data_IF_569377340508
#
_entry.id   IF_569377340508
#
_cell.length_a   1.000
_cell.length_b   1.000
_cell.length_c   1.000
_cell.angle_alpha   90.00
_cell.angle_beta   90.00
_cell.angle_gamma   90.00
#
_symmetry.space_group_name_H-M   'P 1'
#
loop_
_entity.id
_entity.type
_entity.pdbx_description
1 polymer ?
#
# COMPACT_ATOMS: atom_id res chain seq x y z
N UNK A 1 -21.92 -17.64 -37.67
CA UNK A 1 -22.54 -16.38 -36.88
C UNK A 1 -24.15 -16.42 -36.63
N UNK A 2 -25.05 -16.24 -38.20
CA UNK A 2 -26.42 -16.20 -37.94
C UNK A 2 -26.96 -17.46 -38.04
N UNK A 3 -26.19 -18.85 -38.11
CA UNK A 3 -27.01 -19.65 -37.79
C UNK A 3 -27.25 -19.81 -35.87
N UNK A 4 -26.02 -19.00 -35.23
CA UNK A 4 -25.80 -19.55 -33.85
C UNK A 4 -27.19 -17.94 -33.20
N UNK A 5 -27.08 -17.59 -33.87
CA UNK A 5 -28.18 -16.03 -33.12
C UNK A 5 -29.58 -16.86 -33.18
N UNK A 6 -29.71 -17.76 -34.63
CA UNK A 6 -30.84 -18.17 -34.51
C UNK A 6 -31.27 -19.24 -33.37
N UNK A 7 -30.27 -20.15 -33.12
CA UNK A 7 -30.20 -21.57 -32.02
C UNK A 7 -30.85 -20.22 -30.66
N UNK A 8 -30.79 -19.30 -30.91
CA UNK A 8 -30.55 -18.40 -29.48
C UNK A 8 -29.78 -18.38 -28.77
N UNK A 9 -28.03 -18.16 -29.57
CA UNK A 9 -27.11 -18.30 -29.02
C UNK A 9 -26.44 -17.04 -28.75
N UNK A 10 -26.01 -16.41 -27.36
CA UNK A 10 -25.39 -14.92 -27.35
C UNK A 10 -24.26 -15.35 -26.38
N UNK A 11 -23.93 -13.53 -26.52
CA UNK A 11 -22.49 -14.09 -25.54
C UNK A 11 -22.31 -14.26 -24.08
N UNK A 12 -23.20 -13.93 -23.47
CA UNK A 12 -23.89 -14.66 -22.12
C UNK A 12 -23.58 -15.74 -21.98
N UNK A 13 -23.73 -16.65 -23.13
CA UNK A 13 -24.41 -18.10 -22.89
C UNK A 13 -23.00 -18.58 -22.66
N UNK A 14 -21.82 -18.11 -23.18
CA UNK A 14 -20.23 -18.57 -23.47
C UNK A 14 -19.82 -18.75 -21.90
N UNK A 15 -18.85 -19.89 -21.76
CA UNK A 15 -18.71 -20.77 -22.31
C UNK A 15 -19.52 -21.93 -22.37
N UNK A 16 -19.27 -22.45 -23.66
CA UNK A 16 -20.63 -24.06 -23.91
C UNK A 16 -19.42 -25.28 -23.64
N UNK A 17 -19.89 -26.29 -23.03
CA UNK A 17 -19.12 -27.40 -22.80
C UNK A 17 -20.44 -28.37 -22.95
N UNK A 18 -19.58 -29.56 -23.89
CA UNK A 18 -20.28 -30.04 -24.49
C UNK A 18 -20.57 -31.75 -23.59
N UNK A 19 -21.69 -31.76 -23.68
CA UNK A 19 -22.75 -32.90 -23.29
C UNK A 19 -23.18 -34.17 -23.93
N UNK A 20 -22.50 -35.35 -24.34
CA UNK A 20 -23.00 -36.13 -25.92
C UNK A 20 -23.25 -34.83 -26.79
N UNK A 21 -24.50 -34.88 -27.81
CA UNK A 21 -24.64 -33.97 -28.62
C UNK A 21 -25.28 -32.54 -28.23
N UNK A 22 -25.54 -32.66 -27.26
CA UNK A 22 -25.89 -30.80 -26.48
C UNK A 22 -24.80 -30.71 -26.49
N UNK A 23 -25.21 -28.91 -25.81
CA UNK A 23 -24.12 -28.04 -25.73
C UNK A 23 -24.73 -26.99 -24.52
N UNK A 24 -24.07 -27.26 -23.59
CA UNK A 24 -24.41 -26.69 -22.26
C UNK A 24 -23.89 -25.24 -21.77
N UNK A 25 -24.27 -24.08 -21.57
CA UNK A 25 -23.87 -23.08 -20.87
C UNK A 25 -22.61 -23.50 -19.94
N UNK A 26 -22.04 -23.23 -19.27
CA UNK A 26 -21.25 -23.09 -18.30
C UNK A 26 -21.87 -21.84 -17.06
N UNK A 27 -22.37 -20.60 -17.69
CA UNK A 27 -22.97 -19.68 -16.93
C UNK A 27 -24.15 -19.64 -16.65
N UNK A 28 -24.85 -20.61 -17.38
CA UNK A 28 -26.31 -20.78 -17.36
C UNK A 28 -26.53 -22.53 -17.62
N UNK A 29 -26.84 -23.03 -16.38
CA UNK A 29 -26.77 -24.61 -17.06
C UNK A 29 -28.73 -25.26 -17.39
N UNK A 30 -29.32 -23.62 -17.30
CA UNK A 30 -30.68 -24.10 -18.00
C UNK A 30 -30.67 -24.24 -19.56
N UNK A 31 -29.71 -23.49 -20.05
CA UNK A 31 -29.58 -22.74 -21.07
C UNK A 31 -28.97 -24.19 -22.04
N UNK A 32 -29.64 -24.74 -23.08
CA UNK A 32 -29.17 -25.94 -23.84
C UNK A 32 -29.67 -25.65 -25.50
N UNK A 33 -28.20 -25.28 -26.10
CA UNK A 33 -27.96 -25.41 -27.30
C UNK A 33 -27.25 -26.26 -28.45
N UNK A 34 -28.15 -26.87 -29.36
CA UNK A 34 -27.27 -27.85 -30.74
C UNK A 34 -26.81 -26.89 -31.40
N UNK A 35 -25.41 -27.22 -31.62
CA UNK A 35 -24.93 -26.41 -32.98
C UNK A 35 -25.62 -26.82 -34.49
N UNK A 36 -25.14 -26.16 -35.35
CA UNK A 36 -25.56 -26.39 -36.48
C UNK A 36 -25.34 -27.79 -37.10
N UNK A 37 -26.41 -28.72 -37.72
CA UNK A 37 -26.10 -29.86 -38.04
C UNK A 37 -24.89 -30.27 -39.05
N UNK A 38 -24.94 -29.19 -40.02
CA UNK A 38 -23.98 -29.52 -41.20
C UNK A 38 -22.37 -29.17 -40.63
N UNK A 39 -22.20 -28.44 -39.32
CA UNK A 39 -20.78 -28.45 -38.49
C UNK A 39 -20.53 -29.98 -38.78
N UNK A 40 -18.70 -29.98 -39.34
CA UNK A 40 -18.15 -31.08 -38.86
C UNK A 40 -17.72 -31.31 -37.40
N UNK A 41 -17.70 -32.49 -37.11
CA UNK A 41 -16.90 -32.71 -35.42
C UNK A 41 -15.35 -31.54 -34.84
N UNK A 42 -14.86 -31.48 -36.14
CA UNK A 42 -13.69 -30.67 -36.62
C UNK A 42 -14.02 -28.88 -36.51
N UNK A 43 -15.37 -28.46 -36.97
CA UNK A 43 -15.69 -26.94 -36.81
C UNK A 43 -16.26 -26.93 -35.30
N UNK A 44 -16.76 -28.24 -34.87
CA UNK A 44 -17.53 -27.96 -33.63
C UNK A 44 -16.17 -27.65 -32.44
N UNK A 45 -15.20 -28.43 -32.19
CA UNK A 45 -14.20 -28.67 -31.85
C UNK A 45 -13.30 -27.66 -32.20
N UNK A 46 -13.21 -26.94 -33.14
CA UNK A 46 -12.58 -25.74 -33.09
C UNK A 46 -13.12 -24.34 -32.63
N UNK A 47 -14.56 -24.71 -32.64
CA UNK A 47 -15.81 -23.51 -32.12
C UNK A 47 -15.57 -23.79 -30.24
N UNK A 48 -15.26 -24.90 -30.15
CA UNK A 48 -15.25 -25.06 -28.34
C UNK A 48 -13.66 -24.34 -27.91
N UNK A 49 -12.83 -24.70 -28.64
CA UNK A 49 -11.60 -23.83 -28.83
C UNK A 49 -11.77 -22.43 -28.48
N UNK A 50 -11.52 -22.01 -29.44
CA UNK A 50 -11.83 -20.67 -29.64
C UNK A 50 -12.98 -19.62 -29.19
N UNK A 51 -13.72 -19.78 -28.74
CA UNK A 51 -14.48 -19.63 -27.76
C UNK A 51 -13.87 -18.52 -26.75
N UNK A 52 -13.20 -19.28 -26.00
CA UNK A 52 -11.81 -18.68 -24.88
C UNK A 52 -11.56 -17.15 -25.58
N UNK A 53 -11.52 -16.95 -26.69
CA UNK A 53 -10.70 -15.86 -27.16
C UNK A 53 -11.96 -14.64 -26.83
N UNK A 54 -13.35 -14.57 -26.55
CA UNK A 54 -14.23 -14.00 -26.70
C UNK A 54 -14.46 -13.54 -25.29
N UNK A 55 -14.53 -14.38 -24.31
CA UNK A 55 -14.86 -14.12 -22.89
C UNK A 55 -13.19 -13.81 -21.93
N UNK A 56 -12.30 -12.40 -22.61
CA UNK A 56 -11.67 -12.22 -21.88
C UNK A 56 -12.82 -11.10 -20.50
N UNK A 57 -12.37 -11.06 -19.67
CA UNK A 57 -12.76 -10.58 -18.13
C UNK A 57 -12.96 -9.27 -18.50
N UNK A 58 -14.05 -8.50 -17.27
CA UNK A 58 -14.40 -7.04 -17.35
C UNK A 58 -14.30 -6.95 -15.93
N UNK A 59 -13.44 -5.75 -15.45
CA UNK A 59 -12.83 -5.40 -14.43
C UNK A 59 -13.47 -4.20 -14.34
N UNK A 60 -14.17 -4.08 -12.92
CA UNK A 60 -15.04 -2.91 -12.20
C UNK A 60 -14.74 -1.71 -11.13
N UNK A 61 -13.45 -2.14 -10.40
CA UNK A 61 -13.33 -1.89 -9.48
C UNK A 61 -14.61 -2.53 -8.00
N UNK A 62 -14.77 -3.79 -8.53
CA UNK A 62 -16.22 -4.21 -7.36
C UNK A 62 -15.82 -4.78 -6.26
N UNK A 63 -14.15 -4.64 -5.64
CA UNK A 63 -13.56 -5.34 -4.72
C UNK A 63 -13.85 -6.92 -4.68
N UNK A 64 -14.36 -7.69 -5.51
CA UNK A 64 -14.99 -8.89 -5.59
C UNK A 64 -13.44 -9.68 -5.77
N UNK A 65 -13.74 -10.89 -5.46
CA UNK A 65 -12.89 -11.82 -5.51
C UNK A 65 -13.17 -13.16 -6.66
N UNK A 66 -12.72 -13.26 -7.61
CA UNK A 66 -13.38 -14.02 -9.37
C UNK A 66 -12.04 -15.17 -9.24
N UNK A 67 -12.95 -16.21 -9.89
CA UNK A 67 -11.75 -17.45 -9.85
C UNK A 67 -12.34 -17.77 -11.67
N UNK A 68 -11.11 -17.01 -12.18
CA UNK A 68 -11.35 -17.74 -13.91
C UNK A 68 -10.41 -18.80 -14.09
N UNK A 69 -10.87 -19.41 -15.70
CA UNK A 69 -10.63 -20.46 -16.16
C UNK A 69 -9.28 -20.50 -16.66
N UNK A 70 -8.12 -21.24 -16.87
CA UNK A 70 -6.80 -20.94 -17.24
C UNK A 70 -6.91 -20.14 -18.61
N UNK A 71 -8.15 -20.68 -19.57
CA UNK A 71 -8.15 -20.26 -20.88
C UNK A 71 -8.64 -19.19 -21.35
N UNK A 72 -9.20 -18.20 -20.21
CA UNK A 72 -9.95 -16.67 -20.36
C UNK A 72 -8.44 -15.84 -20.70
N UNK A 73 -8.41 -15.20 -21.64
CA UNK A 73 -7.42 -14.19 -21.91
C UNK A 73 -7.94 -12.73 -21.07
N UNK A 74 -6.54 -13.07 -20.41
CA UNK A 74 -6.63 -11.72 -19.31
C UNK A 74 -6.29 -10.16 -20.27
N UNK A 75 -7.25 -9.56 -20.05
CA UNK A 75 -7.79 -8.50 -21.49
C UNK A 75 -6.43 -6.71 -20.94
N UNK A 76 -5.34 -7.60 -20.32
CA UNK A 76 -3.66 -6.22 -20.62
C UNK A 76 -3.44 -5.98 -21.47
N UNK A 77 -3.22 -5.38 -22.25
CA UNK A 77 -2.54 -4.44 -23.06
C UNK A 77 -1.03 -4.61 -23.05
N UNK A 78 -0.52 -3.91 -22.10
CA UNK A 78 0.80 -3.69 -21.66
C UNK A 78 0.88 -4.37 -20.13
N UNK A 79 2.22 -4.69 -19.94
CA UNK A 79 2.38 -5.29 -18.65
C UNK A 79 4.12 -5.12 -18.84
N UNK A 80 4.37 -3.87 -18.32
CA UNK A 80 5.81 -3.50 -17.84
C UNK A 80 6.92 -4.42 -17.35
N UNK A 81 8.19 -4.46 -17.99
CA UNK A 81 8.67 -5.53 -17.76
C UNK A 81 10.02 -5.00 -16.44
N UNK A 82 9.79 -3.97 -16.31
CA UNK A 82 10.06 -3.52 -14.77
C UNK A 82 9.11 -3.65 -13.81
N UNK A 83 9.09 -5.00 -13.27
CA UNK A 83 8.50 -5.87 -12.26
C UNK A 83 9.25 -5.83 -11.00
N UNK A 84 8.41 -5.47 -9.77
CA UNK A 84 8.93 -5.44 -8.54
C UNK A 84 8.89 -6.51 -7.93
N UNK A 85 10.26 -7.67 -8.15
CA UNK A 85 9.98 -8.90 -7.14
C UNK A 85 9.96 -9.12 -5.80
N UNK A 86 9.10 -9.13 -5.09
CA UNK A 86 9.19 -9.15 -3.90
C UNK A 86 9.28 -10.59 -3.27
N UNK A 87 9.94 -11.42 -2.67
CA UNK A 87 10.22 -12.25 -1.72
C UNK A 87 8.67 -13.40 -2.24
N UNK A 88 7.29 -13.29 -2.04
CA UNK A 88 6.63 -13.78 -2.20
C UNK A 88 5.71 -13.54 -2.99
N UNK A 89 5.68 -12.84 -3.93
CA UNK A 89 4.95 -11.77 -4.66
C UNK A 89 5.94 -10.80 -6.19
N UNK A 90 5.03 -10.79 -7.30
CA UNK A 90 5.63 -10.04 -8.18
C UNK A 90 4.72 -8.58 -8.22
N UNK A 91 5.11 -7.77 -8.57
CA UNK A 91 4.13 -6.72 -8.94
C UNK A 91 4.70 -5.79 -10.08
N UNK A 92 3.79 -6.04 -11.16
CA UNK A 92 3.50 -4.92 -12.03
C UNK A 92 2.85 -3.82 -12.66
N UNK A 93 3.25 -3.03 -13.63
CA UNK A 93 2.70 -1.64 -13.78
C UNK A 93 1.84 -2.70 -15.56
N UNK A 94 0.56 -2.75 -15.28
CA UNK A 94 -0.46 -2.85 -16.13
C UNK A 94 -1.31 -2.08 -16.76
N UNK A 95 -1.89 -2.36 -18.21
CA UNK A 95 -2.88 -1.40 -18.67
C UNK A 95 -3.74 -2.09 -19.09
N UNK A 96 -5.14 -2.16 -18.48
CA UNK A 96 -6.07 -3.03 -18.76
C UNK A 96 -6.96 -2.48 -19.83
N UNK A 97 -6.76 -3.14 -21.48
CA UNK A 97 -7.86 -2.35 -22.34
C UNK A 97 -9.04 -1.85 -21.87
N UNK A 98 -9.00 -0.70 -22.68
CA UNK A 98 -10.18 0.53 -22.25
C UNK A 98 -11.38 -0.62 -22.14
N UNK A 99 -11.93 -1.28 -23.78
CA UNK A 99 -13.19 -1.65 -23.17
C UNK A 99 -12.90 -2.77 -22.07
N UNK A 100 -12.54 -2.77 -21.61
CA UNK A 100 -13.05 -4.38 -20.40
C UNK A 100 -12.71 -3.72 -18.79
N UNK A 101 -12.52 -2.58 -19.11
CA UNK A 101 -12.68 -1.58 -17.87
C UNK A 101 -13.94 -0.85 -17.80
N UNK A 102 -14.32 -1.19 -17.10
CA UNK A 102 -15.48 -0.15 -16.24
C UNK A 102 -15.27 0.89 -14.91
N UNK A 103 -14.70 1.90 -15.30
CA UNK A 103 -14.04 2.82 -14.74
C UNK A 103 -14.53 3.28 -12.81
N UNK A 104 -14.60 3.23 -11.98
CA UNK A 104 -15.63 3.33 -10.81
C UNK A 104 -16.02 4.86 -10.78
N UNK A 105 -17.08 5.67 -10.76
CA UNK A 105 -17.77 6.73 -10.42
C UNK A 105 -16.78 8.10 -9.85
N UNK A 106 -15.72 7.55 -9.03
CA UNK A 106 -15.50 8.71 -8.07
C UNK A 106 -13.85 8.42 -8.24
N UNK A 107 -13.14 8.13 -8.89
CA UNK A 107 -11.79 7.92 -9.10
C UNK A 107 -11.46 8.06 -10.90
N UNK A 108 -10.11 8.94 -11.25
CA UNK A 108 -10.04 9.03 -12.42
C UNK A 108 -10.10 7.39 -13.88
N UNK A 109 -10.24 7.99 -14.81
CA UNK A 109 -10.93 6.98 -15.58
C UNK A 109 -9.18 6.33 -16.02
N UNK A 110 -7.95 6.37 -15.35
CA UNK A 110 -7.59 5.88 -15.86
C UNK A 110 -7.05 4.07 -15.73
N UNK A 111 -6.64 3.37 -16.86
CA UNK A 111 -6.37 2.13 -17.36
C UNK A 111 -5.67 1.22 -16.60
N UNK A 112 -3.96 2.21 -16.38
CA UNK A 112 -3.36 1.98 -15.70
C UNK A 112 -3.47 1.12 -14.31
N UNK A 113 -2.84 0.14 -13.96
CA UNK A 113 -3.06 -0.20 -12.57
C UNK A 113 -1.57 -1.02 -12.17
N UNK A 114 -2.14 -1.27 -10.67
CA UNK A 114 -1.06 -1.86 -10.48
C UNK A 114 -1.71 -3.77 -9.78
N UNK A 115 -0.50 -4.76 -10.32
CA UNK A 115 -1.23 -6.34 -10.61
C UNK A 115 -0.19 -6.62 -9.65
N UNK A 116 0.00 -7.38 -8.40
CA UNK A 116 0.49 -8.28 -7.56
C UNK A 116 0.05 -9.44 -7.27
N UNK A 117 1.07 -10.21 -8.12
CA UNK A 117 0.91 -11.66 -8.51
C UNK A 117 1.60 -12.43 -7.20
N UNK A 118 0.84 -13.83 -6.93
CA UNK A 118 1.47 -14.85 -6.09
C UNK A 118 1.16 -15.78 -7.07
N UNK A 119 2.18 -16.58 -6.71
CA UNK A 119 2.29 -18.26 -7.12
C UNK A 119 1.45 -18.77 -6.14
N UNK A 120 1.08 -20.10 -6.89
CA UNK A 120 0.02 -20.64 -5.89
C UNK A 120 0.92 -21.16 -4.74
N UNK A 121 2.09 -21.72 -4.59
CA UNK A 121 2.77 -21.72 -3.67
C UNK A 121 3.01 -20.85 -1.92
N UNK A 122 2.01 -19.68 -2.78
CA UNK A 122 2.10 -18.33 -2.10
C UNK A 122 0.89 -18.45 -1.72
N UNK A 123 -0.13 -19.31 -1.73
CA UNK A 123 -1.64 -19.02 -1.79
C UNK A 123 -2.20 -18.71 -0.17
N UNK A 124 -1.74 -19.04 0.74
CA UNK A 124 -1.97 -18.78 1.91
C UNK A 124 -1.86 -17.49 2.11
N UNK A 125 -0.54 -16.49 1.79
CA UNK A 125 -0.17 -15.66 1.41
C UNK A 125 -0.61 -14.61 0.77
N UNK A 126 -0.74 -14.90 -0.29
CA UNK A 126 -2.39 -14.24 -0.99
C UNK A 126 -3.59 -14.18 -0.01
N UNK A 127 -4.19 -15.33 0.12
CA UNK A 127 -5.91 -15.12 1.25
C UNK A 127 -5.58 -14.01 2.54
N UNK A 128 -4.48 -14.17 3.40
CA UNK A 128 -4.04 -13.24 4.24
C UNK A 128 -4.25 -11.69 4.08
N UNK A 129 -3.51 -11.44 2.94
CA UNK A 129 -3.27 -10.18 2.10
C UNK A 129 -4.87 -9.81 1.87
N UNK A 130 -5.35 -10.32 1.14
CA UNK A 130 -6.76 -10.43 0.42
C UNK A 130 -7.51 -10.30 1.89
N UNK A 131 -7.79 -11.26 2.49
CA UNK A 131 -8.53 -11.33 4.21
C UNK A 131 -8.42 -9.49 4.87
N UNK A 132 -7.04 -9.00 5.07
CA UNK A 132 -6.90 -7.66 5.31
C UNK A 132 -7.41 -7.06 4.38
N UNK A 133 -6.94 -7.03 3.10
CA UNK A 133 -7.60 -5.91 2.47
C UNK A 133 -9.55 -5.81 2.15
N UNK A 134 -9.70 -6.85 2.19
CA UNK A 134 -11.38 -7.00 2.38
C UNK A 134 -12.00 -6.41 3.42
N UNK A 135 -11.10 -6.62 4.47
CA UNK A 135 -11.41 -5.50 6.12
C UNK A 135 -10.85 -3.77 5.88
N UNK A 136 -10.41 -3.52 5.42
CA UNK A 136 -9.76 -2.08 5.01
C UNK A 136 -10.63 -1.62 4.08
N UNK A 137 -11.95 -2.70 2.86
CA UNK A 137 -12.18 -1.66 1.91
C UNK A 137 -13.49 -1.25 3.08
N UNK A 138 -13.54 -1.65 3.86
CA UNK A 138 -14.97 -0.77 5.01
C UNK A 138 -14.52 0.31 5.61
N UNK A 139 -13.16 1.09 5.36
CA UNK A 139 -12.88 2.47 5.20
C UNK A 139 -12.50 2.97 3.97
N UNK A 140 -13.33 2.46 3.11
CA UNK A 140 -13.60 3.35 1.69
C UNK A 140 -13.68 5.00 1.59
N UNK A 141 -14.00 5.48 3.33
CA UNK A 141 -14.33 7.05 3.06
C UNK A 141 -12.85 7.86 3.70
N UNK A 142 -11.89 6.76 4.37
CA UNK A 142 -10.55 7.34 4.61
C UNK A 142 -9.92 7.56 3.38
N UNK A 143 -9.09 9.14 2.97
CA UNK A 143 -8.58 8.89 1.64
C UNK A 143 -7.20 8.68 1.72
N UNK A 144 -6.36 8.60 2.99
CA UNK A 144 -5.44 8.38 3.30
C UNK A 144 -5.05 6.87 3.56
N UNK A 145 -5.71 6.05 2.94
CA UNK A 145 -5.68 4.58 2.83
C UNK A 145 -6.05 3.92 1.78
N UNK A 146 -4.90 3.40 0.97
CA UNK A 146 -4.62 2.66 -0.27
C UNK A 146 -6.44 1.57 -0.41
N UNK A 147 -7.14 1.71 -1.55
CA UNK A 147 -8.07 0.95 -1.29
C UNK A 147 -7.56 0.01 -2.76
N UNK A 148 -7.47 -1.50 -2.36
CA UNK A 148 -8.29 -2.28 -3.69
C UNK A 148 -8.93 -2.55 -5.06
N UNK A 149 -8.46 -2.67 -6.03
CA UNK A 149 -9.48 -2.73 -6.61
C UNK A 149 -10.80 -4.24 -6.89
N UNK A 150 -9.63 -5.04 -7.39
CA UNK A 150 -10.55 -6.47 -7.34
C UNK A 150 -9.54 -7.62 -7.37
N UNK A 151 -9.94 -8.75 -6.90
CA UNK A 151 -9.12 -9.68 -7.03
C UNK A 151 -9.86 -11.11 -7.44
N UNK A 152 -8.37 -11.68 -8.03
CA UNK A 152 -8.91 -12.87 -9.43
C UNK A 152 -7.62 -14.07 -9.24
N UNK A 153 -8.07 -14.98 -9.45
CA UNK A 153 -7.13 -16.13 -9.36
C UNK A 153 -7.52 -17.13 -10.91
N UNK A 154 -6.42 -17.52 -11.71
CA UNK A 154 -6.49 -18.40 -12.64
C UNK A 154 -5.34 -19.26 -12.47
N UNK A 155 -5.58 -20.60 -12.89
CA UNK A 155 -4.56 -21.68 -13.17
C UNK A 155 -3.85 -22.09 -11.15
N UNK A 156 -2.71 -20.96 -11.67
CA UNK A 156 -2.25 -21.53 -10.17
C UNK A 156 -1.27 -20.22 -9.69
N UNK A 157 -1.99 -19.22 -10.39
CA UNK A 157 -1.60 -17.91 -10.00
C UNK A 157 -3.02 -17.09 -9.42
N UNK A 158 -2.90 -16.39 -8.53
CA UNK A 158 -3.61 -15.44 -8.17
C UNK A 158 -2.94 -13.99 -7.77
N UNK A 159 -4.34 -12.83 -8.20
CA UNK A 159 -3.39 -11.55 -8.14
C UNK A 159 -4.25 -10.63 -7.55
N UNK A 160 -3.83 -9.83 -7.17
CA UNK A 160 -4.33 -8.36 -6.51
C UNK A 160 -4.19 -7.42 -7.07
N UNK A 161 -5.08 -6.48 -7.61
CA UNK A 161 -5.34 -5.31 -8.51
C UNK A 161 -5.60 -4.02 -7.68
N UNK A 162 -4.51 -3.33 -7.66
CA UNK A 162 -4.24 -1.86 -6.99
C UNK A 162 -4.37 -0.77 -8.13
N UNK A 163 -5.12 0.52 -7.68
CA UNK A 163 -4.75 1.52 -8.23
C UNK A 163 -3.41 2.00 -8.82
N UNK A 164 -2.96 2.37 -9.42
CA UNK A 164 -1.75 3.51 -9.93
C UNK A 164 -1.50 4.52 -8.96
N UNK A 165 -0.40 4.63 -8.25
CA UNK A 165 0.11 5.94 -7.61
C UNK A 165 0.84 6.72 -8.56
N UNK A 166 0.07 7.26 -9.59
CA UNK A 166 1.08 8.34 -9.91
C UNK A 166 2.08 8.99 -9.70
N UNK A 167 2.37 9.41 -8.30
CA UNK A 167 3.48 10.15 -7.88
C UNK A 167 4.60 9.16 -7.57
N UNK A 168 4.41 7.80 -7.49
CA UNK A 168 5.53 6.69 -6.85
C UNK A 168 5.27 6.71 -5.35
N UNK A 169 5.87 6.02 -5.05
CA UNK A 169 6.10 6.43 -3.13
C UNK A 169 6.46 7.35 -2.36
N UNK A 170 6.41 7.71 -1.19
CA UNK A 170 7.20 9.17 -0.38
C UNK A 170 8.75 9.34 -0.55
N UNK A 171 9.69 8.63 -1.18
CA UNK A 171 10.97 8.99 -2.00
C UNK A 171 10.95 9.23 -2.83
N UNK A 172 10.16 8.49 -4.10
CA UNK A 172 10.06 9.41 -5.20
C UNK A 172 9.11 10.77 -5.34
N UNK A 173 8.56 10.85 -4.46
CA UNK A 173 7.88 12.26 -3.94
C UNK A 173 9.19 13.30 -4.07
N UNK A 174 9.94 12.73 -2.87
CA UNK A 174 10.72 13.73 -2.57
C UNK A 174 11.95 13.75 -3.41
N UNK A 175 12.15 12.70 -4.37
CA UNK A 175 13.38 12.89 -5.46
C UNK A 175 12.41 13.84 -6.18
N UNK A 176 11.80 13.71 -6.95
CA UNK A 176 11.06 14.15 -7.84
C UNK A 176 11.16 16.21 -8.04
N UNK A 177 10.61 16.33 -6.31
CA UNK A 177 10.37 17.29 -5.81
C UNK A 177 12.03 18.62 -5.29
N UNK A 178 12.54 17.58 -5.56
CA UNK A 178 14.30 17.95 -4.66
C UNK A 178 14.22 20.24 -5.23
N UNK A 179 14.32 20.22 -6.04
CA UNK A 179 14.15 21.60 -6.40
C UNK A 179 12.81 22.70 -6.09
N UNK A 180 12.32 22.18 -5.58
CA UNK A 180 10.73 22.47 -5.72
C UNK A 180 10.70 23.99 -4.48
N UNK A 181 10.38 25.45 -4.93
CA UNK A 181 10.39 26.36 -4.03
C UNK A 181 10.07 26.05 -2.78
N UNK A 182 10.16 25.52 -1.31
CA UNK A 182 10.17 25.73 -0.11
C UNK A 182 8.80 27.36 0.37
N UNK A 183 7.78 26.91 0.04
CA UNK A 183 6.37 28.05 0.76
C UNK A 183 5.72 27.57 1.43
N UNK A 184 5.31 28.23 1.99
CA UNK A 184 3.99 28.06 3.06
C UNK A 184 2.98 27.50 2.20
N UNK A 185 2.47 26.99 1.10
CA UNK A 185 1.55 26.16 0.44
C UNK A 185 1.98 25.08 0.71
N UNK A 186 3.29 24.51 0.17
CA UNK A 186 4.05 23.63 0.30
C UNK A 186 3.69 22.37 1.71
N UNK A 187 4.28 23.85 2.96
CA UNK A 187 4.34 23.39 4.32
C UNK A 187 3.14 22.96 4.77
N UNK A 188 1.97 23.68 4.07
CA UNK A 188 0.78 23.32 4.93
C UNK A 188 0.44 22.45 4.26
N UNK A 189 0.05 22.03 2.86
CA UNK A 189 0.31 20.56 2.29
C UNK A 189 1.02 19.37 2.77
N UNK A 190 2.36 19.27 3.12
CA UNK A 190 2.56 18.33 3.95
C UNK A 190 2.31 18.36 5.35
N UNK A 191 1.86 19.45 6.31
CA UNK A 191 1.18 18.82 7.31
C UNK A 191 -0.09 18.16 7.26
N UNK A 192 -0.76 18.69 6.45
CA UNK A 192 -2.06 17.91 6.33
C UNK A 192 -2.02 16.83 5.63
N UNK A 193 -1.12 16.44 4.75
CA UNK A 193 -0.57 15.24 4.59
C UNK A 193 -0.62 14.43 5.73
N UNK A 194 0.60 14.71 6.76
CA UNK A 194 0.99 14.04 7.63
C UNK A 194 0.10 13.75 8.55
N UNK A 195 -1.40 14.61 9.02
CA UNK A 195 -2.39 14.52 9.78
C UNK A 195 -3.26 13.84 8.88
N UNK A 196 -3.36 13.64 7.70
CA UNK A 196 -4.43 12.53 7.16
C UNK A 196 -3.37 11.00 6.99
N UNK A 197 -2.33 11.21 6.82
CA UNK A 197 -1.58 9.80 7.44
C UNK A 197 -1.89 9.53 8.80
N UNK A 198 -2.02 10.42 9.38
CA UNK A 198 -2.29 10.27 11.22
C UNK A 198 -3.88 9.49 11.38
N UNK A 199 -4.58 10.33 10.66
CA UNK A 199 -5.78 9.66 11.15
C UNK A 199 -6.17 8.61 10.07
N UNK A 200 -5.35 8.08 9.16
CA UNK A 200 -5.64 6.83 8.75
C UNK A 200 -5.31 5.53 9.37
N UNK A 201 -3.90 5.76 9.77
CA UNK A 201 -3.38 5.11 10.87
C UNK A 201 -4.27 4.83 11.94
N UNK A 202 -4.84 6.03 12.94
CA UNK A 202 -5.86 5.81 13.24
C UNK A 202 -7.29 5.56 13.16
N UNK A 203 -7.77 5.15 12.36
CA UNK A 203 -9.16 4.39 11.48
C UNK A 203 -8.48 2.91 11.45
N UNK A 204 -7.11 3.02 10.96
CA UNK A 204 -6.63 1.60 10.70
C UNK A 204 -6.94 0.38 12.62
N UNK A 205 -5.97 1.39 13.46
CA UNK A 205 -6.08 0.79 14.78
C UNK A 205 -7.48 1.29 15.40
N UNK A 206 -8.53 1.96 15.00
CA UNK A 206 -10.06 1.86 15.77
C UNK A 206 -10.83 0.87 15.30
N UNK A 207 -10.79 0.47 14.11
CA UNK A 207 -11.87 -0.43 13.01
C UNK A 207 -11.38 -1.83 13.34
N UNK A 208 -10.33 -2.28 14.20
CA UNK A 208 -9.69 -3.58 13.83
C UNK A 208 -9.81 -3.83 15.48
N UNK A 209 -10.00 -2.59 16.46
CA UNK A 209 -10.59 -3.29 17.58
C UNK A 209 -11.27 -4.09 18.30
N UNK A 210 -12.33 -4.36 17.34
CA UNK A 210 -13.32 -5.61 17.76
C UNK A 210 -12.67 -6.82 17.70
N UNK A 211 -11.59 -7.42 17.06
CA UNK A 211 -11.41 -8.93 16.49
C UNK A 211 -9.71 -8.54 16.54
N UNK A 212 -8.67 -7.55 17.05
CA UNK A 212 -7.16 -8.44 17.36
C UNK A 212 -6.30 -7.16 17.51
N UNK A 213 -5.51 -6.97 18.50
CA UNK A 213 -4.20 -6.17 17.97
C UNK A 213 -3.64 -5.65 16.88
N UNK A 214 -4.55 -5.08 15.83
CA UNK A 214 -3.73 -5.16 14.24
C UNK A 214 -3.00 -3.76 14.30
N UNK A 215 -1.71 -3.80 14.00
CA UNK A 215 -0.86 -2.74 13.35
C UNK A 215 -0.53 -3.08 12.23
N UNK A 216 -0.23 -2.18 10.60
CA UNK A 216 0.61 -2.15 9.95
C UNK A 216 1.89 -2.67 9.67
N UNK A 217 2.52 -2.75 10.58
CA UNK A 217 3.98 -3.47 11.29
C UNK A 217 5.43 -3.19 10.45
N UNK A 218 4.98 -2.55 9.27
CA UNK A 218 6.18 -2.49 8.10
C UNK A 218 6.01 -0.92 7.12
N UNK A 219 5.13 -0.24 8.14
CA UNK A 219 5.18 1.53 7.55
C UNK A 219 6.87 2.16 7.42
N UNK A 220 7.22 2.87 6.38
CA UNK A 220 8.08 2.93 5.70
C UNK A 220 7.42 3.88 4.46
N UNK A 221 8.65 5.11 3.93
CA UNK A 221 8.19 5.80 2.74
C UNK A 221 8.06 5.12 1.58
N UNK A 222 8.67 4.22 1.05
CA UNK A 222 8.27 3.10 0.29
C UNK A 222 6.89 2.27 0.55
N UNK A 223 5.85 2.51 1.45
CA UNK A 223 4.91 1.84 1.42
C UNK A 223 4.04 3.51 2.00
N UNK A 224 4.52 4.73 1.35
CA UNK A 224 3.29 5.73 1.54
C UNK A 224 3.25 6.55 -0.15
N UNK A 225 2.11 5.91 -0.64
CA UNK A 225 2.01 6.54 -2.10
C UNK A 225 1.28 7.90 -2.03
N UNK A 226 1.75 8.34 -3.32
CA UNK A 226 1.43 9.41 -3.93
C UNK A 226 0.18 9.25 -5.06
N UNK A 227 -0.68 9.89 -4.45
CA UNK A 227 -1.81 9.61 -5.53
C UNK A 227 -2.24 10.96 -5.98
N UNK A 228 -1.97 10.95 -7.40
CA UNK A 228 -2.16 12.78 -8.41
C UNK A 228 -3.45 12.99 -8.19
N UNK A 229 -4.07 14.30 -8.09
CA UNK A 229 -5.62 14.78 -8.58
C UNK A 229 -4.77 15.63 -9.73
N UNK A 230 -6.48 16.20 -9.99
CA UNK A 230 -6.65 16.58 -11.51
C UNK A 230 -6.31 18.00 -11.01
N UNK A 231 -5.19 18.68 -11.05
CA UNK A 231 -4.74 20.45 -10.92
C UNK A 231 -4.52 21.29 -9.68
N UNK A 232 -3.94 19.43 -8.60
CA UNK A 232 -3.65 19.74 -7.43
C UNK A 232 -2.62 18.73 -6.85
N UNK A 233 -1.94 19.26 -5.92
CA UNK A 233 -0.72 18.87 -5.15
C UNK A 233 -0.62 16.88 -5.04
N UNK A 234 -2.13 16.66 -5.17
CA UNK A 234 -2.21 15.10 -4.63
C UNK A 234 -2.79 14.74 -3.09
N UNK A 235 -2.60 13.13 -3.26
CA UNK A 235 -2.91 13.10 -1.68
C UNK A 235 -1.86 11.69 -1.57
N UNK A 236 -1.18 11.62 0.14
CA UNK A 236 -0.29 10.66 0.03
C UNK A 236 -1.23 9.50 1.14
N UNK A 237 -0.94 8.14 0.83
CA UNK A 237 -1.82 7.32 1.16
C UNK A 237 -0.83 6.00 1.63
N UNK A 238 -1.17 5.50 2.78
CA UNK A 238 -0.83 4.10 3.07
C UNK A 238 -1.00 2.90 2.52
N UNK A 239 0.25 2.66 1.99
CA UNK A 239 -0.05 0.85 1.42
C UNK A 239 0.75 -0.25 1.44
N UNK A 240 0.50 -1.13 1.08
CA UNK A 240 0.64 -2.30 1.67
C UNK A 240 0.72 -3.48 2.89
N UNK A 241 -0.50 -3.93 3.07
CA UNK A 241 -0.98 -4.18 3.87
C UNK A 241 -0.53 -6.05 3.85
N UNK A 242 0.09 -6.21 3.02
CA UNK A 242 0.36 -7.67 3.05
C UNK A 242 1.06 -8.53 4.33
N UNK A 243 1.17 -7.79 5.24
CA UNK A 243 2.06 -8.06 6.36
C UNK A 243 1.34 -7.64 7.37
N UNK A 244 -0.03 -6.98 6.94
CA UNK A 244 -0.59 -6.51 8.63
C UNK A 244 -0.69 -7.18 9.37
N UNK A 245 0.04 -7.26 10.54
CA UNK A 245 -0.18 -8.64 11.72
C UNK A 245 -1.50 -8.33 12.46
N UNK A 246 -2.75 -8.90 11.60
CA UNK A 246 -4.36 -8.89 12.50
C UNK A 246 -3.88 -10.26 12.93
N UNK A 247 -3.40 -10.21 14.00
CA UNK A 247 -2.98 -12.24 14.77
C UNK A 247 -4.12 -11.76 16.14
N UNK A 248 -5.31 -12.76 15.76
CA UNK A 248 -6.24 -12.57 17.24
C UNK A 248 -5.68 -13.86 17.89
N UNK A 249 -4.52 -14.23 18.09
CA UNK A 249 -3.35 -15.03 18.99
C UNK A 249 -2.54 -14.48 19.51
N UNK A 250 -1.54 -13.79 20.57
CA UNK A 250 -0.20 -14.00 21.25
C UNK A 250 0.73 -14.73 20.41
N UNK A 251 1.42 -13.62 19.71
CA UNK A 251 2.48 -14.60 18.58
C UNK A 251 3.30 -15.01 19.74
N UNK A 252 3.20 -16.43 20.22
CA UNK A 252 3.92 -17.05 21.54
C UNK A 252 4.51 -18.14 20.10
N UNK A 253 4.20 -18.67 19.10
CA UNK A 253 5.13 -19.73 18.48
C UNK A 253 5.65 -18.99 16.95
N UNK A 254 6.48 -18.02 17.02
CA UNK A 254 7.99 -18.55 15.66
C UNK A 254 8.99 -18.28 16.91
N UNK A 255 8.91 -19.61 17.55
CA UNK A 255 10.34 -19.90 17.58
C UNK A 255 11.05 -20.46 16.29
N UNK A 256 12.56 -20.01 16.38
CA UNK A 256 13.48 -20.58 15.43
C UNK A 256 13.83 -20.02 13.38
N UNK A 257 12.92 -19.32 13.42
CA UNK A 257 12.81 -18.99 12.25
C UNK A 257 12.89 -16.89 12.53
N UNK A 258 13.86 -16.86 12.19
CA UNK A 258 13.99 -15.25 11.59
C UNK A 258 13.10 -15.56 10.43
N UNK A 259 12.54 -14.12 10.28
CA UNK A 259 11.59 -14.15 9.17
C UNK A 259 12.68 -13.24 8.32
N UNK A 260 13.11 -14.20 7.71
CA UNK A 260 13.95 -13.87 6.34
C UNK A 260 13.32 -12.98 5.46
N UNK A 261 12.37 -12.53 5.34
CA UNK A 261 11.99 -11.52 4.67
C UNK A 261 12.86 -10.29 4.27
N UNK A 262 13.87 -10.60 3.27
CA UNK A 262 14.54 -10.15 2.53
C UNK A 262 13.71 -8.71 1.81
N UNK A 263 12.93 -8.36 2.32
CA UNK A 263 12.18 -7.42 1.76
C UNK A 263 11.46 -6.49 3.01
N UNK A 264 11.72 -6.31 4.27
CA UNK A 264 11.74 -5.71 5.37
C UNK A 264 12.44 -4.14 4.97
N UNK A 265 11.96 -2.81 5.07
CA UNK A 265 13.59 -2.06 4.98
C UNK A 265 13.94 -1.98 6.92
N UNK A 266 15.03 -2.39 7.47
CA UNK A 266 14.80 -2.47 9.18
C UNK A 266 15.13 -0.90 9.77
N UNK A 267 15.43 -0.37 8.86
CA UNK A 267 15.58 1.10 9.32
C UNK A 267 14.33 1.85 10.10
N UNK A 268 12.96 1.64 9.91
CA UNK A 268 12.20 2.27 10.23
C UNK A 268 11.67 1.54 11.70
N UNK A 269 11.97 -0.02 11.60
CA UNK A 269 11.52 -0.75 12.86
C UNK A 269 11.79 -0.03 14.01
N UNK A 270 10.57 0.11 15.43
CA UNK A 270 11.16 0.20 16.59
C UNK A 270 11.93 -0.46 17.48
N UNK A 271 12.81 -0.16 18.52
CA UNK A 271 13.52 -0.83 19.50
C UNK A 271 13.12 -2.26 19.59
N UNK A 272 11.88 -2.18 20.00
CA UNK A 272 11.14 -3.67 20.31
C UNK A 272 10.99 -4.82 19.77
N UNK A 273 11.29 -4.41 18.47
CA UNK A 273 11.32 -5.59 17.15
C UNK A 273 12.24 -6.27 17.53
N UNK A 274 12.78 -6.41 17.58
CA UNK A 274 13.76 -7.86 18.56
C UNK A 274 13.52 -8.45 19.92
N UNK A 275 12.06 -7.88 20.35
CA UNK A 275 11.46 -8.52 21.43
C UNK A 275 10.90 -9.65 21.11
N UNK A 276 10.96 -10.94 22.08
CA UNK A 276 10.02 -11.92 21.88
C UNK A 276 8.47 -11.73 22.15
N UNK A 277 7.97 -10.87 22.36
CA UNK A 277 6.42 -9.77 23.35
C UNK A 277 5.93 -9.40 22.04
N UNK A 278 4.67 -9.78 22.24
CA UNK A 278 3.71 -9.14 21.31
C UNK A 278 3.90 -8.04 21.03
N UNK A 279 3.87 -7.35 19.97
CA UNK A 279 3.98 -5.91 19.58
C UNK A 279 2.62 -4.84 19.83
N UNK A 280 2.97 -4.14 20.05
CA UNK A 280 1.93 -2.87 20.02
C UNK A 280 1.55 -2.16 18.83
N UNK A 281 0.27 -2.05 18.92
CA UNK A 281 -0.06 -0.74 17.81
C UNK A 281 0.80 0.24 17.72
N UNK A 282 1.78 1.16 19.11
CA UNK A 282 2.64 2.02 18.90
C UNK A 282 3.80 1.62 19.01
N UNK A 283 4.09 0.69 18.21
CA UNK A 283 5.14 0.02 17.01
C UNK A 283 5.22 1.45 15.89
N UNK A 284 3.56 1.51 15.06
CA UNK A 284 3.56 2.04 13.76
C UNK A 284 3.59 3.41 14.20
N UNK A 285 3.36 3.83 15.74
CA UNK A 285 3.96 5.41 15.42
C UNK A 285 5.40 5.67 15.66
N UNK A 286 6.40 4.77 16.17
CA UNK A 286 7.50 4.99 16.25
C UNK A 286 7.97 5.40 14.95
N UNK A 287 7.42 3.94 13.61
CA UNK A 287 7.50 4.08 12.50
C UNK A 287 7.49 5.43 11.99
N UNK A 288 6.23 5.49 11.75
CA UNK A 288 5.70 6.73 11.83
C UNK A 288 6.39 8.54 12.04
N UNK A 289 6.77 8.34 13.34
CA UNK A 289 7.56 9.20 13.74
C UNK A 289 9.39 9.03 12.72
N UNK A 290 9.72 7.95 12.49
CA UNK A 290 10.40 8.13 11.49
C UNK A 290 10.82 8.92 10.27
N UNK A 291 9.67 8.57 10.06
CA UNK A 291 8.67 8.87 8.29
C UNK A 291 8.95 10.23 8.58
N UNK A 292 7.76 11.08 9.63
CA UNK A 292 7.87 12.16 9.88
C UNK A 292 9.10 13.45 10.01
N UNK A 293 10.03 13.06 10.79
CA UNK A 293 11.47 13.61 10.83
C UNK A 293 12.18 13.63 9.73
N UNK A 294 12.38 12.96 8.50
CA UNK A 294 12.71 12.44 7.17
C UNK A 294 11.98 13.18 6.56
N UNK A 295 10.25 13.37 6.49
CA UNK A 295 9.60 14.51 5.52
C UNK A 295 10.10 15.91 6.22
N UNK A 296 9.97 16.07 7.43
CA UNK A 296 10.54 17.26 8.17
C UNK A 296 11.62 17.73 7.49
N UNK A 297 13.46 16.87 7.52
CA UNK A 297 14.01 17.20 7.08
C UNK A 297 14.08 17.42 5.25
N UNK A 298 13.52 16.88 4.67
CA UNK A 298 13.27 17.45 3.06
C UNK A 298 12.20 18.66 3.20
N UNK A 299 11.40 19.03 4.09
CA UNK A 299 10.67 20.15 3.72
C UNK A 299 12.22 21.16 3.77
N UNK A 300 12.48 21.21 4.58
CA UNK A 300 13.66 22.59 5.24
C UNK A 300 14.66 22.08 4.74
N UNK A 301 15.42 21.29 4.27
CA UNK A 301 17.05 20.96 3.98
C UNK A 301 16.69 20.10 2.59
N UNK A 302 15.75 19.78 2.13
CA UNK A 302 15.96 19.02 0.60
C UNK A 302 16.25 17.47 0.64
N UNK A 303 16.21 16.80 -0.56
CA UNK A 303 16.46 15.51 -0.57
C UNK A 303 17.06 15.25 -0.27
N UNK A 304 19.00 15.63 -0.89
CA UNK A 304 19.72 15.07 -0.44
C UNK A 304 20.75 15.36 1.28
N UNK A 305 19.88 16.79 2.04
CA UNK A 305 19.95 16.25 3.35
C UNK A 305 18.98 14.82 3.96
N UNK A 306 17.90 14.17 3.34
CA UNK A 306 17.51 13.12 3.78
C UNK A 306 18.56 11.96 3.86
N UNK A 307 18.73 11.72 2.18
CA UNK A 307 20.56 10.99 1.98
C UNK A 307 21.56 11.40 3.25
N UNK A 308 21.61 12.28 2.85
CA UNK A 308 22.66 12.53 4.34
C UNK A 308 22.57 11.99 5.61
N UNK A 309 21.51 12.34 6.39
CA UNK A 309 20.60 11.85 7.68
C UNK A 309 20.85 10.23 7.36
N UNK A 310 20.43 9.50 6.72
CA UNK A 310 20.30 8.33 5.96
C UNK A 310 21.97 7.65 6.18
N UNK A 311 22.88 8.10 5.58
CA UNK A 311 24.47 7.91 5.82
C UNK A 311 24.68 7.80 6.96
N UNK A 312 24.13 9.39 7.97
CA UNK A 312 24.83 8.97 9.21
C UNK A 312 23.99 8.43 10.66
N UNK A 313 23.42 7.34 9.77
CA UNK A 313 22.61 6.34 11.46
C UNK A 313 23.45 4.97 10.71
N UNK A 314 23.44 5.02 9.18
CA UNK A 314 23.78 3.88 8.88
C UNK A 314 25.32 3.19 9.22
N UNK A 315 24.76 2.10 10.12
CA UNK A 315 26.63 1.53 10.90
C UNK A 315 27.35 1.20 10.03
N UNK A 316 28.61 1.09 10.54
CA UNK A 316 29.80 1.12 9.61
C UNK A 316 29.96 -0.78 9.55
N UNK A 317 28.84 -1.46 10.30
CA UNK A 317 29.26 -2.93 10.77
C UNK A 317 27.34 -2.99 10.56
N UNK A 318 26.80 -4.20 10.12
CA UNK A 318 25.96 -4.82 10.26
C UNK A 318 25.69 -5.14 11.50
N UNK A 319 24.29 -4.90 12.46
CA UNK A 319 23.50 -5.74 13.54
C UNK A 319 24.24 -7.14 13.29
N UNK A 320 24.05 -7.79 14.67
CA UNK A 320 24.16 -9.42 15.02
C UNK A 320 22.77 -9.59 14.39
N UNK A 321 23.15 -10.49 13.13
CA UNK A 321 21.79 -11.57 12.42
C UNK A 321 20.98 -10.21 11.39
N UNK A 322 21.98 -9.30 10.93
CA UNK A 322 21.53 -9.04 9.33
C UNK A 322 22.68 -9.13 8.48
N UNK A 323 22.19 -9.10 7.78
CA UNK A 323 23.02 -9.06 6.60
C UNK A 323 23.73 -8.13 5.96
N UNK A 324 22.98 -6.73 5.80
CA UNK A 324 23.03 -5.68 5.77
C UNK A 324 23.47 -4.37 6.48
N UNK A 325 24.10 -3.68 6.58
CA UNK A 325 23.73 -2.72 7.80
C UNK A 325 22.56 -1.37 7.17
N UNK A 326 21.83 -1.34 8.02
CA UNK A 326 21.05 -0.24 7.88
C UNK A 326 20.82 1.21 8.82
N UNK A 327 20.11 2.08 8.60
CA UNK A 327 19.87 3.27 9.02
C UNK A 327 18.63 3.04 10.13
N UNK A 328 19.40 2.67 11.35
CA UNK A 328 18.29 2.22 12.52
C UNK A 328 18.28 3.87 13.33
N UNK A 329 17.09 4.29 13.73
CA UNK A 329 16.58 5.26 14.04
C UNK A 329 17.08 4.89 15.84
N UNK A 330 17.49 3.84 16.13
CA UNK A 330 18.12 3.70 17.29
C UNK A 330 19.01 3.01 17.63
N UNK A 331 19.68 2.80 18.72
CA UNK A 331 21.13 1.79 19.04
C UNK A 331 20.84 0.65 19.61
N UNK A 332 21.99 -0.12 20.20
CA UNK A 332 21.77 -0.86 21.34
C UNK A 332 20.59 -2.35 21.14
N UNK A 333 20.13 -3.26 22.06
CA UNK A 333 19.22 -4.28 21.88
C UNK A 333 18.75 -4.08 23.21
N UNK A 334 17.35 -4.93 23.11
CA UNK A 334 16.59 -4.95 24.54
C UNK A 334 16.35 -3.69 25.64
N UNK A 335 17.26 -3.90 26.73
CA UNK A 335 16.94 -3.04 27.63
C UNK A 335 18.29 -1.59 27.58
N UNK A 336 18.95 -1.89 26.61
CA UNK A 336 20.02 -0.81 26.30
C UNK A 336 19.71 -0.12 25.02
N UNK A 337 18.38 -0.62 24.14
CA UNK A 337 17.89 0.51 23.48
C UNK A 337 18.09 1.89 23.86
N UNK A 338 18.71 2.86 22.75
CA UNK A 338 18.27 4.00 23.06
C UNK A 338 17.95 4.70 21.42
N UNK A 339 17.48 5.84 21.69
CA UNK A 339 17.42 7.04 20.03
C UNK A 339 18.81 7.16 19.87
N UNK A 340 18.85 6.77 18.49
CA UNK A 340 19.89 7.31 17.70
C UNK A 340 20.51 8.70 17.81
N UNK A 341 21.52 9.15 18.49
CA UNK A 341 22.35 10.26 18.50
C UNK A 341 21.81 11.47 17.48
N UNK A 342 22.18 11.21 16.38
CA UNK A 342 22.04 11.58 14.76
C UNK A 342 20.71 12.28 14.82
N UNK A 343 19.35 11.52 15.61
CA UNK A 343 18.05 12.01 15.41
C UNK A 343 18.05 13.22 16.54
N UNK A 344 18.41 13.04 17.19
CA UNK A 344 18.64 14.56 18.08
C UNK A 344 19.43 15.83 17.61
N UNK A 345 20.49 15.37 16.90
CA UNK A 345 21.46 16.43 16.48
C UNK A 345 20.26 16.78 15.22
N UNK A 346 19.65 16.01 14.53
CA UNK A 346 19.01 16.33 13.26
C UNK A 346 17.64 17.63 13.70
N UNK A 347 17.16 16.85 14.75
CA UNK A 347 16.32 17.73 15.33
C UNK A 347 16.39 19.20 16.48
N UNK A 348 17.65 19.00 16.20
CA UNK A 348 18.23 20.47 17.08
C UNK A 348 18.93 21.29 15.56
N UNK A 349 18.89 20.75 14.77
CA UNK A 349 19.58 21.38 14.01
C UNK A 349 18.17 22.09 12.65
N UNK A 350 17.23 21.59 12.94
CA UNK A 350 15.88 22.32 11.84
C UNK A 350 15.35 23.24 13.35
N UNK A 351 15.60 22.66 14.58
CA UNK A 351 15.05 23.73 15.55
C UNK A 351 15.86 24.86 15.53
N UNK A 352 16.84 25.16 14.48
CA UNK A 352 17.46 26.47 14.46
C UNK A 352 17.50 27.29 13.17
N UNK A 353 16.36 26.69 12.79
CA UNK A 353 16.02 27.52 11.30
C UNK A 353 14.43 28.24 11.86
N UNK A 354 14.53 29.13 11.06
CA UNK A 354 13.14 29.88 11.57
C UNK A 354 11.90 29.04 10.79
N UNK A 355 11.93 28.66 9.38
CA UNK A 355 10.29 27.37 9.22
C UNK A 355 10.45 26.88 10.12
N UNK A 356 11.40 25.97 10.88
CA UNK A 356 10.92 25.29 12.17
C UNK A 356 11.56 25.36 13.55
N UNK A 357 11.22 26.72 14.14
CA UNK A 357 12.00 26.73 15.27
C UNK A 357 10.93 26.54 16.08
N UNK A 358 10.99 26.85 17.67
CA UNK A 358 10.11 26.43 18.55
C UNK A 358 8.83 27.18 18.73
N UNK A 359 7.56 27.12 18.41
CA UNK A 359 6.65 27.93 18.11
C UNK A 359 5.99 27.73 17.15
N UNK A 360 6.50 27.44 16.14
CA UNK A 360 6.02 27.23 14.74
C UNK A 360 5.17 26.24 14.42
N UNK A 361 4.47 26.19 13.46
CA UNK A 361 3.98 24.48 13.42
C UNK A 361 5.21 23.54 12.79
N UNK A 362 5.66 23.84 12.31
CA UNK A 362 6.73 22.39 11.97
C UNK A 362 7.87 22.54 13.13
N UNK A 363 7.85 23.29 13.88
CA UNK A 363 8.28 23.15 15.25
C UNK A 363 7.43 22.33 16.41
N UNK A 364 6.50 22.52 16.16
CA UNK A 364 5.35 22.01 17.26
C UNK A 364 5.59 20.21 16.62
N UNK A 365 5.41 20.30 15.49
CA UNK A 365 5.19 18.89 14.83
C UNK A 365 6.57 18.04 15.17
N UNK A 366 8.08 18.61 15.32
CA UNK A 366 9.09 18.13 15.85
C UNK A 366 9.14 17.78 17.15
N UNK A 367 8.48 18.48 17.99
CA UNK A 367 8.34 18.53 19.75
C UNK A 367 7.47 16.84 19.72
N UNK A 368 6.36 16.77 19.26
CA UNK A 368 5.20 15.77 18.98
C UNK A 368 6.45 14.41 18.31
N UNK A 369 7.26 14.45 17.14
CA UNK A 369 7.81 13.81 16.83
C UNK A 369 8.79 13.00 18.70
N UNK A 370 9.73 14.24 18.94
CA UNK A 370 10.65 13.56 19.91
C UNK A 370 10.30 13.41 21.27
N UNK A 371 8.69 13.86 21.75
CA UNK A 371 8.52 13.84 23.02
C UNK A 371 7.94 12.03 22.74
N UNK A 372 6.63 12.37 22.35
CA UNK A 372 5.72 11.36 21.46
C UNK A 372 5.86 10.11 20.26
N UNK A 373 7.04 9.79 19.81
CA UNK A 373 6.82 9.20 18.72
C UNK A 373 8.05 8.37 18.82
N UNK A 374 8.83 8.92 18.82
CA UNK A 374 10.44 8.50 18.81
C UNK A 374 11.10 7.84 20.48
N UNK A 375 10.38 7.53 20.58
CA UNK A 375 10.28 6.87 22.46
C UNK A 375 11.20 5.64 22.23
N UNK A 376 11.96 5.28 23.22
CA UNK A 376 11.75 3.56 23.64
C UNK A 376 11.11 3.42 24.35
N UNK A 377 10.80 3.36 25.08
CA UNK A 377 9.44 3.86 25.97
C UNK A 377 8.45 3.49 25.08
N UNK A 378 7.47 2.38 24.85
CA UNK A 378 6.27 2.16 24.32
C UNK A 378 5.00 2.98 25.15
N UNK A 379 4.96 2.68 26.15
CA UNK A 379 4.04 3.44 26.63
C UNK A 379 4.00 4.89 27.06
N UNK A 380 5.28 5.73 26.89
CA UNK A 380 5.39 7.15 26.33
C UNK A 380 4.97 7.61 25.08
N UNK A 381 4.83 6.42 23.93
CA UNK A 381 4.54 7.22 22.90
C UNK A 381 2.93 7.33 22.69
N UNK A 382 2.72 7.97 21.98
CA UNK A 382 1.17 8.71 21.60
C UNK A 382 0.90 7.18 20.87
N UNK A 383 -0.41 7.08 21.40
CA UNK A 383 -2.06 6.45 20.32
C UNK A 383 -2.08 7.11 19.12
N UNK A 384 -2.27 6.25 18.13
CA UNK A 384 -2.67 6.57 16.98
C UNK A 384 -3.83 7.84 17.09
N UNK A 385 -5.05 8.11 17.44
CA UNK A 385 -5.75 8.64 18.03
C UNK A 385 -4.98 10.37 18.22
N UNK A 386 -3.99 9.63 19.21
CA UNK A 386 -3.39 11.14 20.26
C UNK A 386 -2.72 11.98 19.12
N UNK A 387 -1.80 11.17 18.31
CA UNK A 387 -1.07 11.74 17.46
C UNK A 387 -2.02 12.06 16.36
N UNK A 388 -3.09 11.62 15.44
CA UNK A 388 -3.97 12.38 14.96
C UNK A 388 -4.70 13.74 15.62
N UNK A 389 -5.26 13.81 16.66
CA UNK A 389 -5.69 15.28 17.13
C UNK A 389 -4.54 16.18 17.36
N UNK A 390 -3.55 15.70 18.06
CA UNK A 390 -2.05 16.65 17.93
C UNK A 390 -2.02 17.00 16.80
N UNK A 391 -2.15 16.64 15.63
CA UNK A 391 -1.99 17.40 14.42
C UNK A 391 -2.66 17.73 13.80
N UNK A 392 -4.17 17.79 14.22
CA UNK A 392 -5.07 17.99 13.50
C UNK A 392 -5.42 19.65 14.73
N UNK A 393 -5.06 19.76 15.47
CA UNK A 393 -4.64 21.37 16.19
C UNK A 393 -3.64 22.10 15.22
N UNK A 394 -1.63 21.23 15.10
CA UNK A 394 -1.25 22.20 14.40
C UNK A 394 -1.71 22.61 13.40
N UNK A 395 -2.41 21.19 12.59
CA UNK A 395 -3.02 21.79 11.14
C UNK A 395 -4.00 23.16 11.49
N UNK A 396 -4.94 23.08 12.22
CA UNK A 396 -5.95 24.00 12.64
C UNK A 396 -5.04 25.26 12.33
N UNK A 397 -4.04 25.41 13.69
CA UNK A 397 -3.55 26.83 13.86
C UNK A 397 -2.89 27.22 12.47
N UNK A 398 -1.87 26.56 11.56
CA UNK A 398 -1.34 26.60 10.81
C UNK A 398 -2.37 27.14 9.49
N UNK A 399 -3.25 26.95 9.44
CA UNK A 399 -4.58 27.48 8.64
C UNK A 399 -5.21 29.24 8.76
N UNK A 400 -5.23 28.94 10.37
CA UNK A 400 -5.65 30.51 10.93
C UNK A 400 -4.33 31.86 10.38
N UNK A 401 -3.18 30.78 10.88
CA UNK A 401 -1.92 32.10 11.20
C UNK A 401 -0.61 31.40 10.25
N UNK A 402 -0.47 32.60 9.42
CA UNK A 402 0.48 32.28 8.48
C UNK A 402 1.97 32.69 8.99
N UNK A 403 1.66 33.51 10.35
CA UNK A 403 3.76 32.92 11.05
C UNK A 403 3.64 32.17 11.68
N UNK A 404 3.04 31.20 11.82
CA UNK A 404 2.80 30.39 12.80
C UNK A 404 3.11 28.93 12.10
N UNK A 405 2.70 29.03 10.41
CA UNK A 405 2.76 27.91 9.59
C UNK A 405 4.28 27.71 9.12
N UNK A 406 4.83 29.09 8.57
CA UNK A 406 6.04 28.57 8.05
C UNK A 406 6.65 30.15 7.96
N UNK A 407 7.50 30.40 9.17
CA UNK A 407 8.40 31.67 9.15
C UNK A 407 9.38 31.92 8.65
N UNK A 408 8.95 32.32 7.34
CA UNK A 408 10.07 33.03 6.29
C UNK A 408 11.57 33.91 6.89
N UNK A 409 11.53 34.41 8.00
CA UNK A 409 12.54 35.38 8.59
C UNK A 409 12.06 36.70 7.99
#
# INVERSE_FOLDING_TARGET
MEKLLDAGLTDSDLPLVKDGHIFKSESDSSRKFTLPKEWSSQMVDQFLDKQWRVLAPVFSASGEHRTFDPRHPLPFEKINDNHKIGARSVVYHAQIRRSHWKAPKTESPSCEVILKEFLNRYKEDFEAERGNLVSIRLLEKNKHITQYLETFSQGDRSYIIFPIAEGGDLEDFWEAHRSETRNPRLALWCLEQMRGLAEGLQVLHDFLKQNANCRHGDLKPGNILHFLTNGGDGTLKIADFGISRIHNEATFQRQGKPTTTKSTTPSYEAPEASSDKARSRKYDIWSMGCIFLEFAVWLVHGWEAVQQFNSARTSKTPRQGEETSWAHFYQGTGATAVVHPEVFQTLAKLRCVPQSAPGTALGELLDTVENHMLKVDVDARFTARQLSNSLGDIVSKARSDGTYLFNCG
#
